data_IF_822240399578
#
_entry.id   IF_822240399578
#
_cell.length_a   1.000
_cell.length_b   1.000
_cell.length_c   1.000
_cell.angle_alpha   90.00
_cell.angle_beta   90.00
_cell.angle_gamma   90.00
#
_symmetry.space_group_name_H-M   'P 1'
#
loop_
_entity.id
_entity.type
_entity.pdbx_description
1 polymer ?
#
# COMPACT_ATOMS: atom_id res chain seq x y z
N UNK A 1 -62.55 -16.89 -4.47
CA UNK A 1 -61.03 -16.64 -4.56
C UNK A 1 -60.74 -16.57 -2.90
N UNK A 2 -59.78 -17.33 -2.84
CA UNK A 2 -59.48 -17.87 -1.39
C UNK A 2 -58.49 -16.96 -0.65
N UNK A 3 -58.94 -16.45 -0.09
CA UNK A 3 -58.38 -15.29 0.26
C UNK A 3 -57.80 -15.34 1.62
N UNK A 4 -58.57 -16.41 2.53
CA UNK A 4 -57.43 -17.08 3.62
C UNK A 4 -56.49 -17.79 3.76
N UNK A 5 -56.47 -18.45 2.07
CA UNK A 5 -55.36 -19.54 1.76
C UNK A 5 -54.20 -18.68 1.47
N UNK A 6 -54.01 -17.37 0.99
CA UNK A 6 -53.52 -16.27 0.31
C UNK A 6 -52.44 -15.81 1.69
N UNK A 7 -53.51 -15.75 2.31
CA UNK A 7 -53.08 -14.98 4.03
C UNK A 7 -51.73 -15.71 4.28
N UNK A 8 -52.42 -17.24 4.48
CA UNK A 8 -51.69 -18.14 5.51
C UNK A 8 -50.18 -18.10 4.55
N UNK A 9 -50.24 -18.63 2.97
CA UNK A 9 -48.60 -18.55 2.46
C UNK A 9 -48.06 -17.30 2.73
N UNK A 10 -48.85 -16.29 2.68
CA UNK A 10 -47.89 -14.88 2.67
C UNK A 10 -47.26 -14.72 3.73
N UNK A 11 -47.33 -14.95 5.07
CA UNK A 11 -47.50 -15.30 6.63
C UNK A 11 -46.13 -15.90 6.83
N UNK A 12 -45.94 -17.32 6.27
CA UNK A 12 -45.18 -18.37 6.17
C UNK A 12 -44.17 -18.14 5.35
N UNK A 13 -44.04 -17.25 3.76
CA UNK A 13 -43.27 -16.56 3.45
C UNK A 13 -42.83 -15.55 4.02
N UNK A 14 -42.85 -14.95 4.56
CA UNK A 14 -42.73 -13.88 5.55
C UNK A 14 -41.53 -14.36 6.58
N UNK A 15 -41.87 -15.57 7.73
CA UNK A 15 -41.35 -15.59 8.41
C UNK A 15 -40.28 -16.55 7.77
N UNK A 16 -40.46 -17.34 6.77
CA UNK A 16 -38.89 -18.16 6.28
C UNK A 16 -38.28 -17.24 5.73
N UNK A 17 -38.38 -16.14 5.23
CA UNK A 17 -37.46 -15.04 5.16
C UNK A 17 -36.96 -14.07 6.35
N UNK A 18 -37.68 -13.97 6.98
CA UNK A 18 -37.31 -13.13 8.15
C UNK A 18 -36.38 -14.44 8.79
N UNK A 19 -36.44 -15.49 8.37
CA UNK A 19 -35.29 -16.55 9.65
C UNK A 19 -34.70 -16.69 8.73
N UNK A 20 -34.62 -16.49 7.50
CA UNK A 20 -33.19 -16.81 6.46
C UNK A 20 -32.20 -15.24 7.00
N UNK A 21 -32.79 -14.40 6.68
CA UNK A 21 -32.55 -12.82 7.34
C UNK A 21 -31.39 -13.20 9.08
N UNK A 22 -32.59 -13.80 9.92
CA UNK A 22 -31.53 -13.87 11.17
C UNK A 22 -30.85 -14.86 11.44
N UNK A 23 -30.61 -15.63 10.50
CA UNK A 23 -29.47 -16.74 10.26
C UNK A 23 -28.39 -15.81 9.86
N UNK A 24 -28.41 -15.29 8.36
CA UNK A 24 -27.55 -14.46 7.72
C UNK A 24 -26.42 -13.41 8.85
N UNK A 25 -27.91 -12.47 9.55
CA UNK A 25 -27.04 -11.55 10.69
C UNK A 25 -26.08 -12.41 11.52
N UNK A 26 -26.86 -13.66 12.03
CA UNK A 26 -25.94 -14.49 13.27
C UNK A 26 -24.93 -14.77 12.72
N UNK A 27 -24.62 -15.19 11.24
CA UNK A 27 -23.63 -15.72 11.02
C UNK A 27 -22.29 -14.53 10.34
N UNK A 28 -22.93 -13.51 10.02
CA UNK A 28 -22.16 -12.30 9.64
C UNK A 28 -21.54 -11.33 10.82
N UNK A 29 -22.47 -11.39 11.96
CA UNK A 29 -22.28 -10.76 13.20
C UNK A 29 -21.51 -11.44 14.10
N UNK A 30 -21.59 -13.14 14.27
CA UNK A 30 -20.61 -13.47 15.58
C UNK A 30 -19.10 -13.70 15.03
N UNK A 31 -18.56 -13.81 13.60
CA UNK A 31 -18.28 -14.06 13.09
C UNK A 31 -16.81 -12.35 13.31
N UNK A 32 -17.46 -11.73 13.17
CA UNK A 32 -17.01 -10.32 13.25
C UNK A 32 -16.56 -9.83 14.87
N UNK A 33 -17.49 -10.18 15.69
CA UNK A 33 -16.93 -10.19 16.64
C UNK A 33 -15.90 -10.64 17.40
N UNK A 34 -15.81 -11.95 17.13
CA UNK A 34 -14.50 -13.40 17.23
C UNK A 34 -13.47 -12.70 16.65
N UNK A 35 -13.17 -12.23 15.50
CA UNK A 35 -12.13 -11.52 14.94
C UNK A 35 -11.43 -10.27 15.73
N UNK A 36 -12.64 -9.40 16.17
CA UNK A 36 -12.15 -8.06 16.91
C UNK A 36 -11.68 -8.20 18.03
N UNK A 37 -12.15 -9.07 18.89
CA UNK A 37 -11.74 -9.79 19.75
C UNK A 37 -10.05 -10.31 19.86
N UNK A 38 -9.75 -11.27 19.28
CA UNK A 38 -8.58 -12.00 18.86
C UNK A 38 -7.55 -10.77 18.38
N UNK A 39 -7.71 -9.62 17.55
CA UNK A 39 -7.63 -8.98 17.00
C UNK A 39 -6.75 -7.95 17.99
N UNK A 40 -7.75 -7.46 18.65
CA UNK A 40 -7.87 -6.60 20.19
C UNK A 40 -6.50 -7.24 21.16
N UNK A 41 -6.81 -8.70 21.46
CA UNK A 41 -5.75 -9.47 21.81
C UNK A 41 -4.21 -9.59 21.77
N UNK A 42 -4.06 -9.81 20.40
CA UNK A 42 -3.07 -9.65 19.40
C UNK A 42 -2.31 -8.34 20.16
N UNK A 43 -3.26 -7.44 19.10
CA UNK A 43 -2.72 -6.09 19.47
C UNK A 43 -1.98 -5.90 21.20
N UNK A 44 -2.96 -6.15 22.18
CA UNK A 44 -2.26 -5.77 23.24
C UNK A 44 -0.71 -6.36 23.78
N UNK A 45 -1.13 -7.80 23.66
CA UNK A 45 0.15 -8.48 23.50
C UNK A 45 1.18 -8.12 23.01
N UNK A 46 1.17 -7.48 21.49
CA UNK A 46 2.21 -7.39 20.89
C UNK A 46 2.90 -6.01 21.39
N UNK A 47 2.06 -5.00 21.79
CA UNK A 47 2.25 -3.96 22.66
C UNK A 47 3.03 -3.75 23.49
N UNK A 48 2.65 -4.80 24.37
CA UNK A 48 3.04 -5.18 25.62
C UNK A 48 4.59 -5.66 25.58
N UNK A 49 4.60 -6.78 24.48
CA UNK A 49 5.95 -7.02 24.37
C UNK A 49 7.39 -6.40 23.71
N UNK A 50 6.33 -5.03 22.69
CA UNK A 50 7.78 -4.23 21.89
C UNK A 50 7.57 -3.29 23.15
N UNK A 51 6.96 -2.87 24.10
CA UNK A 51 7.63 -2.04 25.62
C UNK A 51 8.68 -2.89 26.57
N UNK A 52 8.02 -4.30 26.79
CA UNK A 52 9.47 -5.28 27.14
C UNK A 52 10.42 -4.56 26.63
N UNK A 53 10.70 -4.36 25.19
CA UNK A 53 11.94 -4.48 24.61
C UNK A 53 12.56 -2.97 24.35
N UNK A 54 11.96 -2.14 25.23
CA UNK A 54 12.03 -0.58 24.96
C UNK A 54 11.73 -0.47 23.49
N UNK A 55 10.88 -0.99 22.56
CA UNK A 55 10.64 -0.57 21.33
C UNK A 55 9.60 0.41 20.98
N UNK A 56 9.50 1.61 20.74
CA UNK A 56 9.06 2.54 20.63
C UNK A 56 7.92 2.83 19.36
N UNK A 57 6.75 2.70 19.60
CA UNK A 57 6.04 2.96 18.59
C UNK A 57 4.88 4.72 18.47
N UNK A 58 5.14 4.87 17.43
CA UNK A 58 5.19 6.26 16.92
C UNK A 58 4.04 6.65 15.51
N UNK A 59 3.48 5.37 15.32
CA UNK A 59 2.43 5.09 14.65
C UNK A 59 1.69 4.09 14.89
N UNK A 60 0.32 4.33 14.30
CA UNK A 60 -0.91 3.32 14.44
C UNK A 60 -0.48 2.14 13.37
N UNK A 61 -0.85 1.49 13.72
CA UNK A 61 -0.35 -0.04 12.97
C UNK A 61 -1.95 -0.35 12.32
N UNK A 62 -2.08 -0.66 11.01
CA UNK A 62 -3.41 -0.83 10.75
C UNK A 62 -3.70 -2.41 11.57
N UNK A 63 -5.35 -2.82 11.61
CA UNK A 63 -5.48 -3.69 12.14
C UNK A 63 -6.59 -4.59 11.52
N UNK A 64 -6.81 -4.09 9.93
CA UNK A 64 -7.62 -4.59 9.05
C UNK A 64 -6.90 -5.98 8.22
N UNK A 65 -7.64 -7.19 7.88
CA UNK A 65 -7.06 -7.93 7.57
C UNK A 65 -7.56 -8.48 6.62
N UNK A 66 -7.70 -7.64 5.32
CA UNK A 66 -8.35 -7.86 3.86
C UNK A 66 -7.77 -9.14 3.22
N UNK A 67 -8.39 -9.36 2.53
CA UNK A 67 -8.38 -10.61 1.03
C UNK A 67 -7.47 -10.12 0.21
N UNK A 68 -6.40 -10.45 0.12
CA UNK A 68 -5.17 -9.86 -1.18
C UNK A 68 -5.07 -11.20 -1.57
N UNK A 69 -4.93 -11.09 -3.39
CA UNK A 69 -3.76 -12.15 -4.20
C UNK A 69 -2.49 -11.53 -4.45
N UNK A 70 -1.99 -12.09 -5.28
CA UNK A 70 -0.30 -11.40 -5.97
C UNK A 70 -1.06 -10.81 -7.01
N UNK A 71 0.08 -10.12 -7.51
CA UNK A 71 -0.09 -9.15 -8.83
C UNK A 71 0.86 -9.99 -9.78
N UNK A 72 0.54 -9.82 -11.14
CA UNK A 72 1.60 -9.49 -11.80
C UNK A 72 1.46 -8.19 -12.17
N UNK A 73 3.03 -7.72 -12.04
CA UNK A 73 3.04 -6.60 -12.87
C UNK A 73 4.04 -6.65 -13.79
N UNK A 74 3.20 -5.76 -15.28
CA UNK A 74 4.13 -6.18 -16.37
C UNK A 74 4.58 -4.42 -16.82
N UNK A 75 5.70 -4.55 -17.56
CA UNK A 75 6.33 -3.21 -17.76
C UNK A 75 5.60 -3.12 -18.92
N UNK A 76 5.20 -1.92 -19.17
CA UNK A 76 4.59 -1.64 -20.77
C UNK A 76 5.23 -0.30 -20.99
N UNK A 77 6.60 0.10 -20.54
CA UNK A 77 7.28 1.28 -20.93
C UNK A 77 5.87 2.55 -20.75
N UNK A 78 7.00 3.36 -20.75
CA UNK A 78 6.01 4.91 -20.40
C UNK A 78 6.43 5.67 -21.92
N UNK A 79 5.79 5.85 -22.80
CA UNK A 79 6.16 6.71 -23.75
C UNK A 79 6.62 8.08 -23.81
N UNK A 80 7.23 8.62 -23.77
CA UNK A 80 8.40 10.07 -24.03
C UNK A 80 7.21 10.96 -24.84
N UNK A 81 6.75 10.49 -25.68
CA UNK A 81 6.42 11.35 -27.12
C UNK A 81 5.26 12.21 -26.63
N UNK A 82 4.29 11.43 -25.70
CA UNK A 82 2.87 12.95 -25.21
C UNK A 82 4.05 13.80 -24.48
N UNK A 83 4.94 13.70 -24.19
CA UNK A 83 5.62 14.77 -22.95
C UNK A 83 6.58 15.98 -23.25
N UNK A 84 6.58 15.22 -25.01
CA UNK A 84 7.74 16.49 -26.00
C UNK A 84 6.98 17.80 -26.28
N UNK A 85 5.59 17.39 -26.24
CA UNK A 85 4.40 18.33 -26.61
C UNK A 85 4.05 19.28 -25.63
N UNK A 86 5.41 19.27 -24.15
CA UNK A 86 4.93 19.99 -22.88
C UNK A 86 6.08 21.00 -22.87
N UNK A 87 5.90 21.96 -23.23
CA UNK A 87 6.65 23.23 -23.17
C UNK A 87 7.64 23.61 -21.90
N UNK A 88 9.34 22.94 -21.86
CA UNK A 88 9.80 23.14 -20.55
C UNK A 88 9.80 22.17 -20.10
N UNK A 89 9.58 21.26 -21.00
CA UNK A 89 9.86 19.55 -19.98
C UNK A 89 10.85 18.77 -21.41
N UNK A 90 11.66 18.60 -20.84
CA UNK A 90 12.92 17.43 -21.59
C UNK A 90 12.67 15.99 -21.11
N UNK A 91 12.12 14.68 -21.47
CA UNK A 91 11.87 13.73 -21.32
C UNK A 91 12.58 12.59 -22.07
N UNK A 92 13.54 11.84 -21.42
CA UNK A 92 13.91 10.67 -22.06
C UNK A 92 13.72 9.04 -21.14
N UNK A 93 13.72 8.36 -22.10
CA UNK A 93 13.69 6.92 -21.45
C UNK A 93 14.69 6.57 -20.89
N UNK A 94 14.93 5.89 -19.71
CA UNK A 94 16.36 5.24 -19.32
C UNK A 94 16.34 3.65 -18.46
N UNK A 95 16.38 2.77 -18.94
CA UNK A 95 16.20 1.39 -19.06
C UNK A 95 14.87 1.32 -18.94
N UNK A 96 13.99 1.34 -17.51
CA UNK A 96 12.46 1.08 -17.43
C UNK A 96 12.04 2.68 -16.36
N UNK A 97 12.81 3.41 -16.89
CA UNK A 97 12.32 4.66 -16.19
C UNK A 97 12.08 5.85 -16.75
N UNK A 98 11.15 6.68 -16.83
CA UNK A 98 11.09 8.02 -17.58
C UNK A 98 11.82 8.56 -16.74
N UNK A 99 12.91 9.47 -17.26
CA UNK A 99 13.44 10.52 -16.42
C UNK A 99 13.40 11.79 -17.22
N UNK A 100 12.52 13.03 -16.41
CA UNK A 100 12.13 14.42 -16.90
C UNK A 100 12.68 15.37 -16.07
N UNK A 101 13.08 16.09 -17.16
CA UNK A 101 13.86 17.13 -16.86
C UNK A 101 13.25 18.61 -17.03
N UNK A 102 13.05 19.30 -15.75
CA UNK A 102 12.21 20.91 -15.93
C UNK A 102 13.02 21.84 -16.01
N UNK A 103 12.98 22.38 -17.65
CA UNK A 103 13.51 23.76 -18.11
C UNK A 103 12.84 24.95 -18.51
N UNK A 104 12.62 26.19 -17.65
CA UNK A 104 13.27 26.05 -16.78
C UNK A 104 12.40 25.23 -15.10
N UNK A 105 13.39 25.34 -14.30
CA UNK A 105 12.67 24.92 -12.96
C UNK A 105 11.69 25.03 -12.51
N UNK A 106 10.51 24.53 -11.75
CA UNK A 106 9.49 24.75 -11.31
C UNK A 106 9.44 25.22 -9.74
N UNK A 107 9.34 26.36 -9.22
CA UNK A 107 8.97 26.88 -8.45
C UNK A 107 7.72 26.22 -7.56
N UNK A 108 7.75 25.66 -6.19
CA UNK A 108 6.61 25.17 -5.81
C UNK A 108 6.18 26.00 -4.54
N UNK A 109 4.62 26.15 -5.29
CA UNK A 109 3.70 27.27 -4.82
C UNK A 109 3.26 26.71 -3.43
N UNK A 110 3.53 27.94 -2.36
CA UNK A 110 3.11 27.29 -1.12
C UNK A 110 4.47 26.42 -0.12
N UNK A 111 3.47 26.07 0.95
CA UNK A 111 4.56 25.09 1.51
C UNK A 111 4.49 23.61 0.59
N UNK A 112 6.33 23.29 1.22
CA UNK A 112 6.14 21.78 0.42
C UNK A 112 5.24 21.21 1.03
N UNK A 113 4.41 20.49 0.37
CA UNK A 113 3.45 19.16 1.15
C UNK A 113 3.59 18.40 -0.34
N UNK A 114 3.98 17.12 -0.02
CA UNK A 114 4.25 15.82 -1.37
C UNK A 114 3.04 15.80 -1.48
N UNK A 115 1.67 15.69 -1.29
CA UNK A 115 1.10 15.35 -2.28
C UNK A 115 0.12 16.47 -3.01
N UNK A 116 0.39 17.52 -2.52
CA UNK A 116 0.23 19.33 -3.39
C UNK A 116 1.11 19.32 -4.32
N UNK A 117 2.10 19.08 -4.32
CA UNK A 117 3.35 18.84 -5.17
C UNK A 117 2.56 18.18 -6.42
N UNK A 118 2.58 16.96 -6.04
CA UNK A 118 1.60 16.03 -6.84
C UNK A 118 1.11 16.31 -7.76
N UNK A 119 -0.23 16.92 -7.00
CA UNK A 119 -1.41 18.11 -7.68
C UNK A 119 -0.90 18.70 -8.74
N UNK A 120 0.39 19.88 -8.61
CA UNK A 120 0.63 20.65 -8.83
C UNK A 120 1.42 20.27 -10.23
N UNK A 121 2.15 19.41 -10.35
CA UNK A 121 3.26 18.87 -10.97
C UNK A 121 1.87 17.45 -12.02
N UNK A 122 0.79 16.96 -11.46
CA UNK A 122 -0.01 16.55 -12.52
C UNK A 122 -0.36 16.38 -13.78
N UNK A 123 -0.58 17.58 -14.70
CA UNK A 123 -0.59 18.04 -15.84
C UNK A 123 0.71 17.37 -16.91
N UNK A 124 2.11 17.56 -15.89
CA UNK A 124 2.94 17.55 -16.75
C UNK A 124 3.87 15.89 -16.15
N UNK A 125 3.07 14.77 -15.47
CA UNK A 125 3.01 13.80 -15.19
C UNK A 125 2.27 12.40 -15.89
N UNK A 126 2.28 11.98 -16.61
CA UNK A 126 1.54 10.38 -16.94
C UNK A 126 0.82 9.56 -15.53
N UNK A 127 -0.04 8.94 -15.81
CA UNK A 127 -0.88 8.38 -14.88
C UNK A 127 -0.90 9.19 -13.45
N UNK A 128 -0.34 10.68 -13.49
CA UNK A 128 -0.58 11.33 -12.20
C UNK A 128 -1.49 10.93 -10.55
N UNK A 129 -2.47 10.23 -11.18
CA UNK A 129 -3.57 10.14 -10.49
C UNK A 129 -3.54 8.56 -10.08
N UNK A 130 -2.75 8.24 -10.16
CA UNK A 130 -2.55 6.61 -9.42
C UNK A 130 -1.03 6.69 -9.32
N UNK A 131 -0.22 7.94 -8.52
CA UNK A 131 0.47 7.86 -7.28
C UNK A 131 -0.17 8.48 -6.34
N UNK A 132 0.73 8.37 -4.66
CA UNK A 132 0.12 8.64 -3.63
C UNK A 132 1.68 8.60 -2.71
N UNK A 133 1.88 9.85 -2.62
CA UNK A 133 2.70 10.43 -1.35
C UNK A 133 3.31 9.22 -0.53
N UNK A 134 4.47 9.16 -1.02
CA UNK A 134 4.96 8.03 0.89
C UNK A 134 4.97 9.17 1.69
N UNK A 135 4.10 8.45 2.91
CA UNK A 135 4.20 9.09 4.53
C UNK A 135 5.75 9.16 4.94
N UNK A 136 6.61 8.59 4.77
CA UNK A 136 7.88 8.23 5.23
C UNK A 136 8.45 8.93 3.93
N UNK A 137 9.35 10.29 4.30
CA UNK A 137 9.91 10.83 3.70
C UNK A 137 11.25 11.39 3.95
N UNK A 138 12.56 10.36 3.82
CA UNK A 138 13.83 10.48 4.60
C UNK A 138 14.62 11.66 4.62
N UNK A 139 14.08 12.02 3.42
CA UNK A 139 14.76 13.47 3.07
C UNK A 139 13.82 14.40 1.93
N UNK A 140 14.32 15.98 2.12
CA UNK A 140 13.72 16.97 1.91
C UNK A 140 14.31 17.17 -0.02
N UNK A 141 15.17 16.57 -0.16
CA UNK A 141 15.78 17.10 -1.55
C UNK A 141 15.07 15.73 -2.95
N UNK A 142 14.64 14.92 -2.12
CA UNK A 142 13.63 13.74 -2.50
C UNK A 142 12.53 13.24 -2.11
N UNK A 143 11.33 13.53 -3.15
CA UNK A 143 10.09 12.82 -2.75
C UNK A 143 9.62 11.68 -3.14
N UNK A 144 9.73 10.90 -2.46
CA UNK A 144 9.01 9.41 -2.84
C UNK A 144 7.70 9.22 -3.18
N UNK A 145 6.80 8.42 -4.12
CA UNK A 145 5.49 8.38 -4.20
C UNK A 145 5.73 6.95 -4.97
N UNK A 146 4.04 6.39 -4.68
CA UNK A 146 4.03 4.79 -5.22
C UNK A 146 2.49 5.14 -5.77
N UNK A 147 2.95 3.58 -7.25
CA UNK A 147 2.22 3.52 -7.70
C UNK A 147 0.98 3.04 -6.66
N UNK A 148 -0.61 3.03 -6.89
CA UNK A 148 -1.83 2.50 -6.28
C UNK A 148 -1.92 1.95 -7.03
N UNK A 149 -2.51 0.45 -6.52
CA UNK A 149 -3.65 -0.41 -7.01
C UNK A 149 -4.73 -0.83 -6.07
N UNK A 150 -6.18 -0.56 -6.48
CA UNK A 150 -6.75 -0.99 -5.75
C UNK A 150 -6.69 -0.61 -4.12
N UNK A 151 -6.29 1.10 -4.16
CA UNK A 151 -6.57 1.54 -2.69
C UNK A 151 -4.90 1.01 -1.79
N UNK A 152 -3.90 0.06 -2.84
CA UNK A 152 -2.58 -0.39 -2.06
C UNK A 152 -1.72 0.64 -2.20
N UNK A 153 -0.52 0.82 -2.18
CA UNK A 153 0.47 1.09 -2.54
C UNK A 153 1.32 -0.15 -2.95
N UNK A 154 1.75 0.12 -4.18
CA UNK A 154 2.78 -0.75 -4.63
C UNK A 154 4.78 0.05 -4.27
N UNK A 155 5.13 -0.90 -3.48
CA UNK A 155 6.31 -0.26 -3.29
C UNK A 155 7.81 -0.53 -4.14
N UNK A 156 7.40 -0.80 -5.49
CA UNK A 156 8.13 -0.88 -6.30
C UNK A 156 8.02 0.47 -7.33
N UNK A 157 9.16 0.48 -8.47
CA UNK A 157 9.89 1.78 -8.99
C UNK A 157 8.88 2.91 -8.65
N UNK A 158 9.47 3.17 -7.45
CA UNK A 158 8.74 4.71 -6.96
C UNK A 158 8.18 5.92 -8.15
N UNK A 159 7.75 6.79 -8.12
CA UNK A 159 7.96 8.15 -8.35
C UNK A 159 8.85 9.25 -7.59
N UNK A 160 9.94 9.23 -8.13
CA UNK A 160 11.20 10.13 -7.43
C UNK A 160 11.19 11.42 -8.15
N UNK A 161 10.93 12.61 -7.22
CA UNK A 161 11.22 14.21 -7.74
C UNK A 161 12.07 14.47 -7.01
N UNK A 162 12.80 15.06 -7.55
CA UNK A 162 14.00 16.41 -7.18
C UNK A 162 14.26 17.38 -6.85
N UNK A 163 14.52 18.07 -5.75
CA UNK A 163 14.08 19.02 -5.74
C UNK A 163 15.51 20.07 -4.86
N UNK A 164 15.89 20.31 -5.15
CA UNK A 164 17.27 21.92 -5.08
C UNK A 164 16.12 23.24 -4.12
N UNK A 165 16.46 23.65 -2.98
CA UNK A 165 15.65 24.56 -1.93
C UNK A 165 14.91 25.07 -2.58
N UNK A 166 13.53 23.74 -2.30
CA UNK A 166 12.28 24.42 -3.26
C UNK A 166 11.92 24.09 -4.41
N UNK A 167 12.69 24.04 -5.22
CA UNK A 167 12.19 24.65 -6.85
C UNK A 167 12.62 22.93 -7.38
N UNK A 168 11.74 22.24 -7.70
CA UNK A 168 11.56 21.10 -8.19
C UNK A 168 12.43 21.69 -10.06
N UNK A 169 13.31 20.08 -9.91
CA UNK A 169 14.25 20.02 -10.50
C UNK A 169 14.14 18.99 -11.75
N UNK A 170 12.79 18.44 -11.56
CA UNK A 170 12.80 17.11 -12.50
C UNK A 170 12.09 15.98 -11.83
N UNK A 171 11.92 14.88 -12.69
CA UNK A 171 11.29 13.41 -11.65
C UNK A 171 11.76 12.55 -12.68
N UNK A 172 12.12 11.09 -11.82
CA UNK A 172 11.87 9.68 -12.12
C UNK A 172 10.61 9.14 -11.77
N UNK A 173 10.18 8.47 -12.98
CA UNK A 173 8.90 7.65 -13.13
C UNK A 173 9.14 6.39 -13.44
N UNK A 174 8.70 5.61 -13.36
CA UNK A 174 8.53 4.37 -13.38
C UNK A 174 6.71 3.84 -13.38
N UNK A 175 6.23 2.73 -14.11
CA UNK A 175 4.58 2.91 -14.05
C UNK A 175 4.90 1.49 -14.36
N UNK A 176 3.95 0.48 -13.70
CA UNK A 176 3.77 -0.86 -14.43
C UNK A 176 1.87 -1.38 -14.45
N UNK A 177 1.51 -2.37 -15.59
CA UNK A 177 0.61 -2.13 -15.62
C UNK A 177 -0.03 -3.65 -14.94
N UNK A 178 -0.36 -3.58 -13.80
CA UNK A 178 -1.01 -4.24 -12.64
C UNK A 178 -2.47 -5.44 -13.22
N UNK A 179 -1.86 -6.90 -12.84
CA UNK A 179 -3.01 -7.75 -13.28
C UNK A 179 -3.12 -8.69 -11.77
N UNK A 180 -4.57 -8.75 -11.15
CA UNK A 180 -5.10 -9.63 -10.38
C UNK A 180 -4.50 -11.08 -10.43
N UNK A 181 -3.94 -11.68 -9.44
CA UNK A 181 -3.81 -12.83 -9.65
C UNK A 181 -4.60 -14.04 -8.82
N UNK A 182 -5.75 -14.87 -9.33
CA UNK A 182 -6.18 -15.87 -8.74
C UNK A 182 -5.65 -16.41 -7.20
N UNK A 183 -6.76 -16.52 -6.46
CA UNK A 183 -6.60 -17.17 -5.43
C UNK A 183 -5.89 -16.01 -4.19
N UNK A 184 -7.20 -15.43 -4.08
CA UNK A 184 -7.37 -14.02 -2.39
C UNK A 184 -6.75 -15.27 -1.22
N UNK A 185 -6.31 -14.48 -0.07
CA UNK A 185 -5.94 -14.59 1.16
C UNK A 185 -6.00 -14.16 1.93
N UNK A 186 -6.53 -14.69 3.20
CA UNK A 186 -6.51 -13.49 3.94
C UNK A 186 -5.14 -12.74 4.84
N UNK A 187 -4.76 -12.11 4.81
CA UNK A 187 -3.79 -11.07 5.20
C UNK A 187 -3.66 -11.34 6.82
N UNK A 188 -1.84 -11.18 7.71
CA UNK A 188 -2.06 -11.46 8.71
C UNK A 188 -2.26 -10.09 9.34
N UNK A 189 -1.97 -9.69 10.55
CA UNK A 189 -2.19 -8.65 11.18
C UNK A 189 -1.12 -7.68 10.55
N UNK A 190 -1.07 -6.00 10.81
CA UNK A 190 0.38 -5.11 11.07
C UNK A 190 1.40 -5.73 12.37
N UNK A 191 0.74 -6.30 13.85
CA UNK A 191 0.96 -6.89 14.41
C UNK A 191 1.59 -7.78 14.66
N UNK A 192 1.27 -8.47 14.15
CA UNK A 192 1.97 -10.25 13.40
C UNK A 192 3.43 -10.09 12.82
N UNK A 193 3.20 -9.25 11.98
CA UNK A 193 4.19 -8.54 11.01
C UNK A 193 5.53 -8.14 11.74
N UNK A 194 4.98 -6.93 12.71
CA UNK A 194 5.93 -6.58 13.80
C UNK A 194 6.30 -7.93 14.73
N UNK A 195 5.62 -8.17 15.24
CA UNK A 195 6.27 -9.23 16.20
C UNK A 195 7.34 -10.18 15.04
N UNK A 196 7.28 -10.70 13.92
CA UNK A 196 7.83 -11.52 13.38
C UNK A 196 9.35 -10.81 13.46
N UNK A 197 9.20 -9.60 13.13
CA UNK A 197 10.67 -8.71 12.56
C UNK A 197 11.55 -8.38 14.15
N UNK A 198 10.47 -8.27 15.59
CA UNK A 198 11.10 -8.35 16.64
C UNK A 198 11.87 -9.87 17.41
N UNK A 199 11.02 -10.98 16.81
CA UNK A 199 11.12 -11.74 17.26
C UNK A 199 12.43 -12.63 16.62
N UNK A 200 12.99 -11.95 15.18
CA UNK A 200 13.99 -12.36 14.01
C UNK A 200 15.01 -11.39 14.80
N UNK A 201 14.80 -10.26 15.62
CA UNK A 201 15.78 -8.82 15.90
C UNK A 201 16.15 -8.30 14.51
N UNK A 202 15.19 -8.20 13.89
CA UNK A 202 15.55 -7.13 12.86
C UNK A 202 15.08 -5.87 13.32
N UNK A 203 14.40 -5.61 13.93
CA UNK A 203 14.44 -4.62 15.02
C UNK A 203 15.00 -4.96 16.33
N UNK A 204 15.55 -3.89 16.16
CA UNK A 204 16.34 -4.06 17.76
C UNK A 204 15.80 -4.10 19.25
N UNK A 205 16.36 -4.29 20.12
CA UNK A 205 15.24 -3.69 21.46
C UNK A 205 15.80 -2.07 21.21
N UNK A 206 14.68 -1.09 21.99
CA UNK A 206 15.39 0.46 22.15
C UNK A 206 15.05 1.32 20.34
N UNK A 207 14.71 0.65 19.80
CA UNK A 207 14.59 1.06 18.21
C UNK A 207 13.28 1.98 18.14
N UNK A 208 12.71 2.91 16.91
CA UNK A 208 11.32 3.21 16.78
C UNK A 208 10.88 2.84 15.80
N UNK A 209 9.77 2.22 15.42
CA UNK A 209 8.97 2.07 14.63
C UNK A 209 7.75 3.61 14.05
N UNK A 210 8.13 3.70 12.86
CA UNK A 210 8.39 5.10 12.41
C UNK A 210 6.53 4.84 11.40
N UNK A 211 6.74 3.80 10.65
CA UNK A 211 5.60 3.58 9.80
C UNK A 211 5.25 2.26 9.60
N UNK A 212 4.17 1.98 9.73
CA UNK A 212 4.03 0.54 9.16
C UNK A 212 2.70 0.49 8.01
N UNK A 213 2.61 -0.16 6.61
CA UNK A 213 1.58 0.55 5.76
C UNK A 213 1.86 -1.28 4.62
N UNK A 214 0.51 -1.69 4.80
CA UNK A 214 -0.27 -2.74 4.00
C UNK A 214 -0.26 -2.44 2.77
N UNK A 215 0.70 -3.06 1.46
CA UNK A 215 1.04 -2.94 -0.19
C UNK A 215 1.40 -3.83 -0.44
N UNK A 216 2.19 -3.85 -1.95
CA UNK A 216 2.82 -5.02 -2.74
C UNK A 216 4.16 -4.65 -2.82
N UNK A 217 4.90 -5.71 -3.28
CA UNK A 217 6.18 -5.61 -3.21
C UNK A 217 6.99 -7.38 -4.03
N UNK A 218 7.78 -7.18 -4.20
CA UNK A 218 8.49 -8.43 -5.40
C UNK A 218 9.90 -8.12 -6.00
N UNK A 219 10.36 -9.09 -6.66
CA UNK A 219 11.92 -8.59 -7.33
C UNK A 219 11.39 -8.55 -8.73
N UNK A 220 12.42 -7.60 -9.05
CA UNK A 220 12.59 -7.55 -10.64
C UNK A 220 12.77 -8.39 -11.82
N UNK A 221 13.87 -9.55 -11.57
CA UNK A 221 14.67 -10.17 -12.51
C UNK A 221 13.66 -10.93 -13.31
N UNK A 222 12.64 -10.55 -13.71
CA UNK A 222 11.70 -11.22 -14.60
C UNK A 222 10.70 -10.36 -15.77
N UNK A 223 10.72 -10.47 -17.13
CA UNK A 223 9.65 -9.61 -17.91
C UNK A 223 8.13 -9.61 -17.06
N UNK A 224 7.57 -10.36 -16.65
CA UNK A 224 6.10 -10.55 -16.02
C UNK A 224 6.59 -10.66 -14.40
N UNK A 225 6.41 -9.66 -13.62
CA UNK A 225 7.07 -10.14 -12.06
C UNK A 225 5.71 -10.32 -10.98
N UNK A 226 5.35 -11.71 -10.44
CA UNK A 226 4.77 -11.28 -9.12
C UNK A 226 5.39 -10.27 -8.18
N UNK A 227 3.56 -9.80 -7.77
CA UNK A 227 4.17 -8.74 -6.30
C UNK A 227 3.48 -9.31 -5.47
N UNK A 228 3.78 -9.83 -4.66
CA UNK A 228 3.04 -10.53 -3.08
C UNK A 228 2.56 -8.94 -2.18
N UNK A 229 1.20 -9.33 -1.66
CA UNK A 229 1.05 -8.75 -0.27
C UNK A 229 1.94 -8.61 0.73
N UNK A 230 2.26 -7.03 1.18
CA UNK A 230 3.36 -6.97 1.92
C UNK A 230 3.22 -6.23 3.34
N UNK A 231 3.59 -6.27 4.56
CA UNK A 231 3.32 -5.30 5.37
C UNK A 231 5.16 -4.36 5.33
N UNK A 232 5.03 -3.31 5.35
CA UNK A 232 6.44 -2.35 5.15
C UNK A 232 6.37 -1.67 6.58
N UNK A 233 7.16 -2.11 7.08
CA UNK A 233 8.09 -1.45 8.66
C UNK A 233 9.04 -0.85 8.20
N UNK A 234 8.85 0.79 8.44
CA UNK A 234 9.87 1.68 8.87
C UNK A 234 10.45 1.80 10.24
N UNK A 235 11.42 1.37 10.39
CA UNK A 235 12.04 1.75 11.95
C UNK A 235 13.40 2.51 11.82
N UNK A 236 13.94 3.12 12.84
CA UNK A 236 15.18 4.01 13.09
C UNK A 236 15.89 3.98 11.54
N UNK A 237 14.71 4.85 10.52
CA UNK A 237 15.53 5.64 9.42
C UNK A 237 15.53 3.75 7.89
N UNK A 238 15.53 3.05 8.63
CA UNK A 238 15.63 1.27 7.90
C UNK A 238 13.83 1.04 7.80
N UNK A 239 13.93 0.19 6.20
CA UNK A 239 12.17 -0.25 6.15
C UNK A 239 12.49 -2.23 5.56
N UNK A 240 11.75 -2.72 6.19
CA UNK A 240 11.47 -4.41 6.08
C UNK A 240 10.03 -4.24 5.27
N UNK A 241 10.00 -5.48 4.36
CA UNK A 241 8.80 -6.37 4.21
C UNK A 241 8.70 -7.11 4.92
N UNK A 242 7.40 -7.46 5.27
CA UNK A 242 7.15 -8.94 5.83
C UNK A 242 6.30 -9.15 4.65
N UNK A 243 6.30 -10.60 4.29
CA UNK A 243 4.61 -11.13 3.18
C UNK A 243 3.36 -10.96 4.29
N UNK A 244 2.85 -10.86 4.12
CA UNK A 244 1.32 -10.14 4.37
C UNK A 244 0.59 -11.71 4.44
N UNK A 245 0.81 -12.77 3.99
CA UNK A 245 0.49 -14.38 4.10
C UNK A 245 0.85 -14.71 5.15
N UNK A 246 2.22 -15.23 4.92
CA UNK A 246 3.55 -15.76 5.82
C UNK A 246 3.87 -15.34 7.06
N UNK A 247 3.92 -14.09 6.79
CA UNK A 247 4.84 -13.43 8.29
C UNK A 247 6.12 -13.81 7.83
N UNK A 248 6.87 -13.96 6.68
CA UNK A 248 8.05 -14.26 6.11
C UNK A 248 8.96 -12.73 5.71
N UNK A 249 10.24 -12.60 6.21
CA UNK A 249 11.06 -11.77 5.87
C UNK A 249 10.96 -11.52 4.07
N UNK A 250 10.86 -10.45 3.50
CA UNK A 250 10.98 -10.48 1.67
C UNK A 250 12.36 -9.74 1.48
N UNK A 251 13.09 -10.68 1.25
CA UNK A 251 14.40 -10.23 0.43
C UNK A 251 14.60 -8.80 0.06
N UNK A 252 15.33 -8.26 -0.03
CA UNK A 252 15.38 -6.89 -0.61
C UNK A 252 15.80 -7.08 -2.04
N UNK A 253 15.45 -6.33 -2.55
CA UNK A 253 16.02 -6.21 -4.07
C UNK A 253 17.09 -5.46 -4.16
N UNK A 254 18.22 -6.56 -4.92
CA UNK A 254 19.07 -6.16 -5.44
C UNK A 254 19.34 -5.28 -6.25
N UNK A 255 19.18 -4.64 -5.76
CA UNK A 255 19.56 -3.13 -6.56
C UNK A 255 20.98 -2.76 -7.38
N UNK A 256 21.55 -3.93 -8.14
CA UNK A 256 22.88 -3.13 -9.13
C UNK A 256 22.85 -1.87 -9.44
N UNK A 257 23.30 -1.16 -8.27
CA UNK A 257 23.87 0.31 -8.59
C UNK A 257 24.30 0.73 -9.86
#
# INVERSE_FOLDING_TARGET
MDWSRTKTILIWAFLLLDLFLLYQVYVTRISQWNDKEVAQSEKWNTELYLNQQNITLDTEVPQDTPEMSNLDAEYIGINPISLHEISGLQATVEKMALAAKLDPPMQIRGQLNPQELLRQIGPRLIYSDQYVADPYQPNQSRLLYWQVYDKMPVFVAPLEMYLNNGTLLGYRQTFFHLRKQQGERQVISGYAALRSLVDKQIISPGERIENVSLGYYGSYDADIQTLVPVWRVVHDGKWHFVNAITGALERPMVTQR
#
